data_IF_518785163735
#
_entry.id   IF_518785163735
#
_cell.length_a   1.000
_cell.length_b   1.000
_cell.length_c   1.000
_cell.angle_alpha   90.00
_cell.angle_beta   90.00
_cell.angle_gamma   90.00
#
_symmetry.space_group_name_H-M   'P 1'
#
loop_
_entity.id
_entity.type
_entity.pdbx_description
1 polymer ?
#
# COMPACT_ATOMS: atom_id res chain seq x y z
N UNK A 1 -1.99 1.60 8.20
CA UNK A 1 -2.45 2.83 7.69
C UNK A 1 -1.18 3.42 6.96
N UNK A 2 -1.34 4.21 6.32
CA UNK A 2 -0.21 5.00 5.38
C UNK A 2 -1.05 6.87 5.32
N UNK A 3 -0.37 7.35 5.10
CA UNK A 3 -0.91 8.77 4.82
C UNK A 3 0.22 9.59 3.60
N UNK A 4 -0.24 9.96 2.35
CA UNK A 4 0.89 10.61 1.66
C UNK A 4 0.35 11.96 1.40
N UNK A 5 1.35 12.66 1.65
CA UNK A 5 0.88 14.42 1.81
C UNK A 5 1.49 14.91 0.46
N UNK A 6 0.93 15.90 -0.34
CA UNK A 6 1.05 16.61 -1.35
C UNK A 6 0.12 15.75 -2.48
N UNK A 7 0.68 15.88 -3.79
CA UNK A 7 -0.13 15.42 -5.16
C UNK A 7 -1.15 14.62 -5.10
N UNK A 8 -1.39 13.72 -4.32
CA UNK A 8 -2.31 12.01 -4.26
C UNK A 8 -3.42 12.75 -2.85
N UNK A 9 -2.92 13.22 -1.68
CA UNK A 9 -3.19 13.57 -0.55
C UNK A 9 -4.47 12.91 -0.69
N UNK A 10 -4.06 11.11 0.02
CA UNK A 10 -4.37 9.71 -0.17
C UNK A 10 -4.37 9.00 1.13
N UNK A 11 -5.31 8.57 2.13
CA UNK A 11 -5.19 7.37 2.87
C UNK A 11 -5.36 5.94 2.12
N UNK A 12 -4.52 5.12 2.52
CA UNK A 12 -4.23 4.20 2.46
C UNK A 12 -4.25 3.06 3.67
N UNK A 13 -5.28 1.88 3.13
CA UNK A 13 -4.92 1.03 3.93
C UNK A 13 -4.34 -0.18 3.52
N UNK A 14 -3.26 -0.35 4.30
CA UNK A 14 -2.23 -1.64 4.05
C UNK A 14 -2.34 -3.17 4.30
N UNK A 15 -2.74 -3.95 3.70
CA UNK A 15 -3.47 -5.57 4.44
C UNK A 15 -1.78 -6.77 3.83
N UNK A 16 -2.12 -7.50 4.85
CA UNK A 16 -0.62 -8.27 4.36
C UNK A 16 -1.44 -9.66 4.31
N UNK A 17 -0.73 -11.12 3.47
CA UNK A 17 -1.24 -12.24 3.95
C UNK A 17 -0.68 -12.92 5.34
N UNK A 18 -1.07 -14.15 5.78
CA UNK A 18 -0.33 -14.55 6.69
C UNK A 18 1.12 -15.01 6.69
N UNK A 19 1.27 -14.63 5.52
CA UNK A 19 2.79 -14.96 5.07
C UNK A 19 3.42 -13.76 5.48
N UNK A 20 3.43 -12.09 5.03
CA UNK A 20 3.52 -10.85 5.40
C UNK A 20 3.76 -10.99 6.69
N UNK A 21 2.15 -11.34 7.62
CA UNK A 21 2.09 -10.92 9.18
C UNK A 21 3.10 -11.92 9.42
N UNK A 22 3.35 -13.04 9.27
CA UNK A 22 4.26 -13.59 10.07
C UNK A 22 5.81 -13.19 10.09
N UNK A 23 6.27 -12.74 8.40
CA UNK A 23 7.51 -12.06 8.28
C UNK A 23 7.70 -11.13 8.79
N UNK A 24 6.64 -10.30 9.72
CA UNK A 24 6.67 -8.95 10.12
C UNK A 24 7.22 -9.22 11.78
N UNK A 25 6.41 -10.25 11.95
CA UNK A 25 6.28 -10.53 13.54
C UNK A 25 7.94 -11.25 14.25
N UNK A 26 8.29 -12.65 13.56
CA UNK A 26 9.36 -12.61 13.37
C UNK A 26 10.47 -11.77 13.73
N UNK A 27 10.50 -10.71 13.20
CA UNK A 27 11.58 -9.70 13.28
C UNK A 27 12.58 -10.21 11.92
N UNK A 28 12.39 -10.69 11.14
CA UNK A 28 12.91 -11.38 10.07
C UNK A 28 13.13 -10.30 8.64
N UNK A 29 12.81 -8.39 9.12
CA UNK A 29 12.96 -7.58 8.37
C UNK A 29 14.50 -7.50 7.77
N UNK A 30 15.16 -8.04 7.30
CA UNK A 30 14.99 -7.41 5.82
C UNK A 30 14.67 -7.94 5.25
N UNK A 31 13.63 -9.40 4.90
CA UNK A 31 13.30 -10.47 3.81
C UNK A 31 12.00 -11.11 3.85
N UNK A 32 11.09 -10.68 2.95
CA UNK A 32 9.66 -11.61 2.84
C UNK A 32 9.88 -12.47 2.06
N UNK A 33 9.27 -13.51 2.33
CA UNK A 33 9.04 -15.49 1.55
C UNK A 33 8.65 -15.23 -0.15
N UNK A 34 8.72 -15.85 -0.66
CA UNK A 34 8.03 -16.73 -1.57
C UNK A 34 6.49 -16.79 -1.35
N UNK A 35 5.26 -16.16 -1.56
CA UNK A 35 3.88 -15.91 -1.26
C UNK A 35 3.73 -15.03 -0.55
N UNK A 36 4.66 -14.00 0.21
CA UNK A 36 4.12 -12.91 0.50
C UNK A 36 3.25 -11.97 -0.49
N UNK A 37 2.27 -11.74 -0.06
CA UNK A 37 1.01 -10.47 -0.61
C UNK A 37 1.06 -9.36 0.84
N UNK A 38 0.96 -8.27 -0.33
CA UNK A 38 0.84 -7.05 -0.04
C UNK A 38 -0.04 -6.40 -0.69
N UNK A 39 -1.48 -5.81 -0.05
CA UNK A 39 -1.96 -4.54 -0.58
C UNK A 39 -2.77 -3.93 0.00
N UNK A 40 -2.41 -2.54 -0.78
CA UNK A 40 -3.01 -1.16 -0.60
C UNK A 40 -4.07 -0.73 -0.75
N UNK A 41 -5.21 -0.63 -0.28
CA UNK A 41 -6.10 0.08 -0.56
C UNK A 41 -6.08 1.75 -0.78
N UNK A 42 -6.14 2.41 -1.36
CA UNK A 42 -6.25 3.84 -1.62
C UNK A 42 -7.42 4.37 -1.38
N UNK A 43 -7.38 5.47 -0.95
CA UNK A 43 -8.59 6.43 -0.60
C UNK A 43 -8.37 7.91 -0.69
N UNK A 44 -9.64 8.86 -0.69
CA UNK A 44 -9.62 9.94 -0.91
C UNK A 44 -9.28 10.41 0.81
N UNK A 45 -8.57 11.35 1.07
CA UNK A 45 -8.66 11.93 2.92
C UNK A 45 -9.32 13.26 2.60
N UNK A 46 -10.52 12.85 3.05
CA UNK A 46 -11.65 14.05 3.42
C UNK A 46 -12.20 14.49 4.64
N UNK A 47 -12.46 15.75 4.45
CA UNK A 47 -12.95 15.92 6.32
C UNK A 47 -13.93 15.24 6.46
N UNK A 48 -14.68 14.81 7.90
CA UNK A 48 -15.57 14.25 8.18
C UNK A 48 -16.16 15.11 9.02
N UNK A 49 -17.51 15.99 8.18
CA UNK A 49 -18.16 17.01 8.59
C UNK A 49 -19.06 16.17 10.15
N UNK A 50 -19.43 15.15 10.38
CA UNK A 50 -20.40 14.48 11.49
C UNK A 50 -19.19 14.83 12.82
N UNK A 51 -17.68 13.97 12.63
CA UNK A 51 -16.95 14.23 13.61
C UNK A 51 -16.69 15.86 13.85
N UNK A 52 -16.39 16.53 13.27
CA UNK A 52 -15.98 18.11 12.99
C UNK A 52 -17.06 19.11 13.44
N UNK A 53 -18.75 18.60 13.06
CA UNK A 53 -19.44 18.98 14.01
C UNK A 53 -19.48 18.56 15.68
N UNK A 54 -19.03 17.49 16.18
CA UNK A 54 -18.75 17.40 17.48
C UNK A 54 -17.81 18.24 18.12
N UNK A 55 -16.38 18.53 17.11
CA UNK A 55 -15.50 19.12 17.72
C UNK A 55 -15.73 20.95 17.53
N UNK A 56 -16.57 21.31 17.08
CA UNK A 56 -16.59 22.87 16.64
C UNK A 56 -15.41 23.07 15.79
N UNK A 57 -14.69 22.30 14.93
CA UNK A 57 -13.78 22.66 14.29
C UNK A 57 -13.30 21.14 13.35
N UNK A 58 -13.04 21.84 11.95
CA UNK A 58 -12.29 21.17 11.08
C UNK A 58 -10.57 20.16 11.63
N UNK A 59 -10.92 19.32 12.16
CA UNK A 59 -9.72 18.15 12.55
C UNK A 59 -10.13 16.98 12.41
N UNK A 60 -10.92 16.07 12.02
CA UNK A 60 -11.31 15.16 11.19
C UNK A 60 -11.63 14.60 10.18
N UNK A 61 -10.96 13.55 10.16
CA UNK A 61 -10.55 12.80 8.87
C UNK A 61 -10.94 11.16 8.11
N UNK A 62 -11.74 11.14 7.56
CA UNK A 62 -11.83 9.62 6.91
C UNK A 62 -11.75 9.44 5.47
N UNK A 63 -12.02 7.89 5.25
CA UNK A 63 -11.54 7.18 3.97
C UNK A 63 -13.03 8.23 3.36
N UNK A 64 -12.35 8.60 2.30
CA UNK A 64 -13.73 8.86 0.89
C UNK A 64 -13.56 8.03 0.23
N UNK A 65 -14.09 8.18 -1.34
CA UNK A 65 -13.90 7.27 -2.24
C UNK A 65 -12.64 6.61 -2.66
N UNK A 66 -12.80 5.22 -2.75
CA UNK A 66 -11.32 4.34 -3.18
C UNK A 66 -10.67 5.37 -4.49
N UNK A 67 -9.55 5.19 -5.12
CA UNK A 67 -8.90 5.94 -5.60
C UNK A 67 -7.79 4.60 -6.42
N UNK A 68 -7.87 3.57 -6.24
CA UNK A 68 -7.49 2.56 -6.70
C UNK A 68 -7.02 1.53 -5.16
N UNK A 69 -6.48 0.51 -5.93
CA UNK A 69 -6.10 -0.58 -5.34
C UNK A 69 -4.58 -1.05 -6.25
N UNK A 70 -3.56 -1.42 -5.27
CA UNK A 70 -1.89 -1.56 -5.53
C UNK A 70 -1.94 -3.26 -4.74
N UNK A 71 -1.18 -3.91 -5.68
CA UNK A 71 -0.70 -4.99 -5.17
C UNK A 71 0.73 -5.08 -5.55
N UNK A 72 1.58 -5.96 -4.52
CA UNK A 72 2.67 -6.48 -4.57
C UNK A 72 2.72 -8.04 -4.04
N UNK A 73 3.19 -8.94 -4.93
CA UNK A 73 3.72 -10.00 -4.41
C UNK A 73 4.69 -11.10 -4.83
N UNK A 74 4.87 -11.81 -4.09
CA UNK A 74 6.82 -12.24 -3.47
C UNK A 74 7.03 -13.96 -4.68
N UNK A 75 7.28 -14.17 -5.70
CA UNK A 75 7.48 -15.14 -6.66
C UNK A 75 8.79 -14.82 -7.20
N UNK A 76 10.11 -15.05 -6.40
CA UNK A 76 11.46 -15.06 -6.89
C UNK A 76 11.77 -15.84 -8.37
N UNK A 77 10.81 -16.74 -8.86
CA UNK A 77 10.85 -17.59 -10.26
C UNK A 77 10.26 -16.74 -11.12
N UNK A 78 9.08 -16.06 -10.91
CA UNK A 78 8.35 -15.20 -12.09
C UNK A 78 8.83 -13.60 -11.85
N UNK A 79 9.24 -12.79 -11.05
CA UNK A 79 9.79 -12.02 -10.29
C UNK A 79 11.06 -11.67 -10.88
N UNK A 80 12.52 -12.68 -11.05
CA UNK A 80 13.94 -12.61 -10.35
C UNK A 80 14.73 -10.79 -11.08
N UNK A 81 13.94 -10.05 -11.57
CA UNK A 81 14.99 -8.95 -11.80
C UNK A 81 14.26 -8.03 -11.09
N UNK A 82 13.65 -8.14 -10.47
CA UNK A 82 13.47 -6.81 -9.33
C UNK A 82 12.86 -7.61 -7.92
N UNK A 83 13.92 -8.69 -7.81
CA UNK A 83 14.12 -8.91 -6.38
C UNK A 83 13.21 -10.30 -5.93
N UNK A 84 12.23 -10.29 -6.85
CA UNK A 84 10.95 -11.34 -6.59
C UNK A 84 9.95 -10.88 -6.41
N UNK A 85 9.89 -9.33 -6.24
CA UNK A 85 8.70 -8.85 -6.38
C UNK A 85 7.70 -8.41 -7.74
N UNK A 86 6.96 -8.99 -8.24
CA UNK A 86 5.74 -8.28 -8.83
C UNK A 86 4.36 -7.56 -8.19
N UNK A 87 4.28 -6.31 -9.52
CA UNK A 87 3.28 -5.20 -8.78
C UNK A 87 1.94 -5.30 -9.56
N UNK A 88 1.03 -4.60 -8.91
CA UNK A 88 -0.31 -4.50 -9.63
C UNK A 88 -1.13 -3.26 -9.42
N UNK A 89 -1.41 -2.38 -10.25
CA UNK A 89 -1.70 -1.36 -9.97
C UNK A 89 -3.79 -1.58 -10.70
N UNK A 90 -4.50 -1.34 -9.84
CA UNK A 90 -6.14 -1.35 -10.68
C UNK A 90 -6.90 -0.08 -9.95
N UNK A 91 -7.79 0.24 -11.22
CA UNK A 91 -8.74 0.97 -10.90
C UNK A 91 -9.54 0.52 -9.81
N UNK A 92 -10.37 1.98 -9.28
CA UNK A 92 -11.88 1.61 -8.34
C UNK A 92 -12.53 0.31 -8.48
N UNK A 93 -12.91 0.36 -9.75
CA UNK A 93 -13.62 -0.92 -10.61
C UNK A 93 -12.60 -1.92 -11.34
N UNK A 94 -11.54 -2.18 -10.10
CA UNK A 94 -11.04 -3.49 -10.16
C UNK A 94 -10.19 -3.82 -11.34
N UNK A 95 -10.05 -3.39 -12.58
CA UNK A 95 -9.38 -3.35 -13.93
C UNK A 95 -8.14 -2.99 -13.90
N UNK A 96 -6.90 -3.72 -14.28
CA UNK A 96 -5.73 -3.32 -14.53
C UNK A 96 -6.04 -1.76 -15.15
N UNK A 97 -4.74 -1.11 -14.06
CA UNK A 97 -4.47 0.46 -14.76
C UNK A 97 -3.84 -0.12 -16.05
N UNK A 98 -3.93 0.75 -17.50
CA UNK A 98 -2.95 0.51 -18.52
C UNK A 98 -1.53 0.08 -17.99
N UNK A 99 -0.88 0.14 -19.43
CA UNK A 99 0.42 -0.51 -19.43
C UNK A 99 1.35 0.68 -18.64
N UNK A 100 0.90 1.69 -18.40
CA UNK A 100 1.43 3.55 -17.86
C UNK A 100 0.50 3.80 -16.86
N UNK A 101 -0.12 3.06 -16.87
CA UNK A 101 -0.68 3.12 -14.78
C UNK A 101 0.76 2.72 -13.86
N UNK A 102 1.28 3.40 -13.55
CA UNK A 102 3.00 3.71 -12.95
C UNK A 102 3.81 2.40 -12.37
N UNK A 103 4.42 2.23 -13.39
CA UNK A 103 5.48 1.23 -12.72
C UNK A 103 6.56 1.17 -11.20
N UNK A 104 5.42 0.87 -11.03
CA UNK A 104 6.02 0.92 -9.01
C UNK A 104 7.12 0.69 -8.97
N UNK A 105 8.31 -0.12 -9.60
CA UNK A 105 9.34 -0.64 -9.18
C UNK A 105 10.09 0.31 -8.98
N UNK A 106 10.54 1.40 -10.23
CA UNK A 106 11.46 2.16 -9.47
C UNK A 106 11.09 3.27 -8.20
N UNK A 107 10.04 3.29 -7.86
CA UNK A 107 9.87 3.76 -7.05
C UNK A 107 9.78 2.49 -5.40
N UNK A 108 9.72 1.40 -5.35
CA UNK A 108 9.60 0.55 -4.63
C UNK A 108 11.25 0.03 -4.58
N UNK A 109 11.98 -0.12 -5.42
CA UNK A 109 13.81 -0.09 -5.30
C UNK A 109 14.18 0.72 -4.30
N UNK A 110 13.72 2.05 -4.28
CA UNK A 110 14.28 2.50 -3.12
C UNK A 110 14.01 2.32 -1.29
N UNK A 111 13.10 1.16 -1.43
CA UNK A 111 12.56 0.94 0.43
C UNK A 111 13.88 -0.18 0.42
N UNK A 112 14.09 0.44 1.95
CA UNK A 112 15.62 -0.25 2.27
C UNK A 112 15.35 -2.07 3.29
N UNK A 113 13.71 -1.82 2.81
CA UNK A 113 13.14 -3.55 3.57
C UNK A 113 12.69 -4.39 2.03
N UNK A 114 13.49 -4.59 1.47
CA UNK A 114 13.21 -5.52 0.48
C UNK A 114 11.93 -4.80 -0.18
N UNK A 115 11.88 -3.88 -0.96
CA UNK A 115 11.05 -3.22 -1.28
C UNK A 115 9.90 -2.38 -1.27
N UNK A 116 9.80 -3.11 0.15
CA UNK A 116 8.37 -2.92 1.18
C UNK A 116 8.61 -1.35 2.17
N UNK A 117 8.06 -0.59 1.94
CA UNK A 117 7.72 1.17 2.97
C UNK A 117 7.54 0.72 4.10
N UNK A 118 6.25 -0.21 4.40
CA UNK A 118 5.89 -0.45 5.79
C UNK A 118 6.44 -1.34 7.23
N UNK A 119 6.16 -0.85 8.22
CA UNK A 119 6.13 -1.86 9.57
C UNK A 119 5.20 -2.04 9.85
N UNK A 120 5.12 -3.57 10.35
CA UNK A 120 3.92 -4.07 11.08
C UNK A 120 3.32 -3.35 12.41
N UNK A 121 2.29 -2.42 12.40
CA UNK A 121 2.25 -1.41 13.30
C UNK A 121 3.01 -0.57 13.96
N UNK A 122 3.20 0.38 12.94
CA UNK A 122 3.83 1.71 13.02
C UNK A 122 3.95 2.33 14.44
#
# INVERSE_FOLDING_TARGET
MAHEEANLNSFAAVLGNDVAIKAYHDGNAPLFPDGTIIAALHYRFVPSEENNKAFGQTQSFVAGDPTNVQFMAKDSKTSASTGGWGFGHFSPAGTLGGRAARDLRPCHAKASRDSVFTRYSS
#
